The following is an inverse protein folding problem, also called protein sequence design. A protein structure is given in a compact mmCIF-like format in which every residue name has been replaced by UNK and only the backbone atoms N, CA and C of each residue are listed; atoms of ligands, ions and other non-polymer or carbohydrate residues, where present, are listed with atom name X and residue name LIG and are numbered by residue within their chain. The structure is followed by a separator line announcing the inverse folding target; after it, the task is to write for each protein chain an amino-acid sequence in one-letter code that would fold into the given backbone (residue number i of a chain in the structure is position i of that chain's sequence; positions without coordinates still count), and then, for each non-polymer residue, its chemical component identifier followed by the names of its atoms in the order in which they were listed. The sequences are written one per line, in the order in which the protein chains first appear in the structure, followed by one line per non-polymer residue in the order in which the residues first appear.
data_IF_715867430210
#
_entry.id   IF_715867430210
#
_cell.length_a   1.000
_cell.length_b   1.000
_cell.length_c   1.000
_cell.angle_alpha   90.00
_cell.angle_beta   90.00
_cell.angle_gamma   90.00
#
_symmetry.space_group_name_H-M   'P 1'
#
loop_
_entity.id
_entity.type
_entity.pdbx_description
1 polymer ?
2 branched ?
3 non-polymer ?
4 water ?
#
# COMPACT_ATOMS: atom_id res chain seq x y z
N UNK A 7 14.02 -22.77 0.39
CA UNK A 7 14.00 -23.93 -0.56
C UNK A 7 14.32 -23.48 -1.99
N UNK A 8 14.82 -24.43 -2.78
CA UNK A 8 15.19 -24.18 -4.17
C UNK A 8 13.95 -23.88 -5.05
N UNK A 9 14.07 -22.92 -5.98
CA UNK A 9 13.07 -22.76 -7.02
C UNK A 9 13.15 -23.98 -7.97
N UNK A 10 12.02 -24.33 -8.64
CA UNK A 10 12.05 -25.40 -9.63
C UNK A 10 12.56 -24.84 -10.96
N UNK A 11 12.83 -25.73 -11.91
CA UNK A 11 13.11 -25.33 -13.28
C UNK A 11 11.95 -24.46 -13.81
N UNK A 12 12.28 -23.37 -14.49
CA UNK A 12 11.30 -22.45 -15.05
C UNK A 12 11.83 -21.91 -16.37
N UNK A 13 10.93 -21.78 -17.35
CA UNK A 13 11.28 -21.24 -18.66
C UNK A 13 10.64 -19.88 -18.81
N UNK A 14 11.47 -18.85 -19.01
CA UNK A 14 10.98 -17.47 -19.21
C UNK A 14 12.02 -16.69 -20.01
N UNK A 15 11.62 -15.52 -20.58
CA UNK A 15 12.56 -14.70 -21.34
C UNK A 15 13.78 -14.28 -20.51
N UNK A 16 14.95 -14.41 -21.10
CA UNK A 16 16.18 -14.01 -20.43
C UNK A 16 16.13 -12.51 -20.18
N UNK A 17 16.45 -12.06 -18.94
CA UNK A 17 16.59 -10.61 -18.76
C UNK A 17 17.75 -10.06 -19.60
N UNK A 18 17.58 -8.86 -20.14
CA UNK A 18 18.57 -8.24 -21.02
C UNK A 18 19.34 -7.14 -20.28
N UNK A 19 20.59 -7.43 -19.93
CA UNK A 19 21.42 -6.49 -19.17
C UNK A 19 21.55 -5.11 -19.84
N UNK A 20 21.60 -5.10 -21.18
CA UNK A 20 21.81 -3.87 -21.94
C UNK A 20 20.51 -3.28 -22.55
N UNK A 21 19.36 -3.76 -22.07
CA UNK A 21 18.06 -3.16 -22.37
C UNK A 21 17.35 -2.79 -21.05
N UNK A 22 17.15 -1.49 -20.78
CA UNK A 22 16.41 -1.15 -19.56
C UNK A 22 14.96 -1.64 -19.64
N UNK A 23 14.33 -1.98 -18.51
CA UNK A 23 12.95 -2.46 -18.57
C UNK A 23 11.99 -1.34 -18.93
N UNK A 24 12.23 -0.15 -18.40
CA UNK A 24 11.43 1.02 -18.70
C UNK A 24 12.40 2.18 -18.91
N UNK A 25 12.23 2.94 -19.98
CA UNK A 25 13.03 4.13 -20.21
C UNK A 25 12.28 5.40 -19.82
N UNK A 26 11.00 5.27 -19.49
CA UNK A 26 10.14 6.42 -19.21
C UNK A 26 10.01 6.76 -17.73
N UNK A 27 10.39 5.84 -16.84
CA UNK A 27 10.21 6.04 -15.41
C UNK A 27 11.40 5.54 -14.61
N UNK A 28 11.54 6.06 -13.39
CA UNK A 28 12.52 5.59 -12.42
C UNK A 28 12.04 4.26 -11.82
N UNK A 29 12.86 3.23 -11.91
CA UNK A 29 12.48 1.88 -11.41
C UNK A 29 13.21 1.43 -10.14
N UNK A 30 14.08 2.28 -9.62
CA UNK A 30 14.81 2.02 -8.38
C UNK A 30 15.09 3.34 -7.66
N UNK A 31 14.92 3.34 -6.34
CA UNK A 31 15.19 4.55 -5.56
C UNK A 31 16.71 4.73 -5.34
N UNK A 32 17.13 5.93 -4.89
CA UNK A 32 18.54 6.14 -4.52
C UNK A 32 19.06 5.29 -3.35
N UNK A 33 18.17 4.66 -2.58
CA UNK A 33 18.54 3.69 -1.54
C UNK A 33 18.35 2.24 -2.01
N UNK A 34 18.26 2.06 -3.34
CA UNK A 34 18.17 0.78 -3.99
C UNK A 34 16.95 -0.05 -3.64
N UNK A 35 15.82 0.62 -3.37
CA UNK A 35 14.53 -0.08 -3.28
C UNK A 35 13.90 -0.06 -4.66
N UNK A 36 13.34 -1.21 -5.09
CA UNK A 36 12.62 -1.12 -6.37
C UNK A 36 11.36 -0.26 -6.32
N UNK A 37 11.07 0.38 -7.44
CA UNK A 37 9.83 1.09 -7.66
C UNK A 37 9.03 0.20 -8.60
N UNK A 38 7.87 -0.26 -8.12
CA UNK A 38 7.11 -1.31 -8.78
C UNK A 38 6.20 -0.75 -9.87
N UNK A 39 6.64 -0.92 -11.11
CA UNK A 39 5.87 -0.64 -12.32
C UNK A 39 5.64 -1.92 -13.14
N UNK A 40 4.59 -1.93 -13.97
CA UNK A 40 4.36 -3.02 -14.89
C UNK A 40 5.54 -3.11 -15.86
N UNK A 41 6.02 -4.33 -16.09
CA UNK A 41 7.24 -4.56 -16.86
C UNK A 41 8.50 -4.73 -16.04
N UNK A 42 8.50 -4.37 -14.75
CA UNK A 42 9.70 -4.54 -13.92
C UNK A 42 9.82 -5.96 -13.33
N UNK A 43 8.70 -6.68 -13.20
CA UNK A 43 8.70 -7.96 -12.52
C UNK A 43 8.14 -9.10 -13.39
N UNK A 44 8.69 -10.29 -13.16
CA UNK A 44 8.12 -11.52 -13.68
C UNK A 44 7.31 -12.10 -12.53
N UNK A 45 6.00 -12.07 -12.65
CA UNK A 45 5.11 -12.53 -11.57
C UNK A 45 5.20 -14.04 -11.31
N UNK A 46 5.57 -14.83 -12.32
CA UNK A 46 5.73 -16.28 -12.12
C UNK A 46 6.87 -16.58 -11.17
N UNK A 47 7.98 -15.88 -11.35
CA UNK A 47 9.12 -16.02 -10.43
C UNK A 47 8.74 -15.65 -9.00
N UNK A 48 8.13 -14.48 -8.83
CA UNK A 48 7.73 -13.98 -7.52
C UNK A 48 6.67 -14.85 -6.86
N UNK A 49 5.67 -15.31 -7.63
CA UNK A 49 4.67 -16.20 -7.06
C UNK A 49 5.32 -17.45 -6.50
N UNK A 50 6.25 -18.04 -7.25
CA UNK A 50 7.01 -19.20 -6.76
C UNK A 50 7.71 -18.91 -5.45
N UNK A 51 8.45 -17.80 -5.40
CA UNK A 51 9.23 -17.51 -4.20
C UNK A 51 8.32 -17.41 -2.97
N UNK A 52 7.20 -16.69 -3.13
CA UNK A 52 6.29 -16.47 -2.00
C UNK A 52 5.43 -17.67 -1.63
N UNK A 53 5.04 -18.47 -2.64
CA UNK A 53 4.32 -19.71 -2.36
C UNK A 53 5.18 -20.73 -1.64
N UNK A 54 6.44 -20.83 -2.03
CA UNK A 54 7.38 -21.74 -1.35
C UNK A 54 7.54 -21.43 0.14
N UNK A 55 7.29 -20.19 0.55
CA UNK A 55 7.27 -19.79 1.97
C UNK A 55 5.90 -19.87 2.61
N UNK A 56 4.88 -20.31 1.86
CA UNK A 56 3.50 -20.38 2.32
C UNK A 56 3.04 -19.05 2.93
N UNK A 57 3.29 -17.96 2.21
CA UNK A 57 3.05 -16.61 2.71
C UNK A 57 1.58 -16.30 2.92
N UNK A 58 1.26 -15.70 4.06
CA UNK A 58 -0.08 -15.21 4.36
C UNK A 58 -0.07 -13.69 4.40
N UNK A 59 -1.00 -13.08 3.66
CA UNK A 59 -1.10 -11.62 3.59
C UNK A 59 -2.38 -11.20 4.29
N UNK A 60 -2.23 -10.33 5.29
CA UNK A 60 -3.37 -9.63 5.90
C UNK A 60 -3.71 -8.36 5.14
N UNK A 61 -4.99 -8.12 4.91
CA UNK A 61 -5.48 -6.91 4.27
C UNK A 61 -6.43 -6.22 5.23
N UNK A 62 -6.08 -5.02 5.71
CA UNK A 62 -6.88 -4.33 6.72
C UNK A 62 -7.65 -3.16 6.10
N UNK A 63 -8.93 -3.03 6.46
CA UNK A 63 -9.76 -1.89 6.06
C UNK A 63 -10.60 -1.43 7.23
N UNK A 64 -10.81 -0.12 7.27
CA UNK A 64 -11.75 0.50 8.22
C UNK A 64 -12.97 0.90 7.42
N UNK A 65 -14.13 0.42 7.85
CA UNK A 65 -15.40 0.75 7.22
C UNK A 65 -16.37 1.21 8.31
N UNK A 66 -16.49 2.53 8.46
CA UNK A 66 -17.24 3.17 9.54
C UNK A 66 -18.41 3.91 8.92
N UNK A 67 -19.56 3.87 9.60
CA UNK A 67 -20.74 4.67 9.24
C UNK A 67 -21.20 4.38 7.79
N UNK A 68 -21.28 5.41 6.94
CA UNK A 68 -21.69 5.24 5.53
C UNK A 68 -20.73 4.39 4.68
N UNK A 69 -19.46 4.27 5.11
CA UNK A 69 -18.44 3.59 4.31
C UNK A 69 -18.60 2.07 4.22
N UNK A 70 -19.41 1.48 5.10
CA UNK A 70 -19.73 0.05 5.01
C UNK A 70 -20.38 -0.33 3.70
N UNK A 71 -21.05 0.63 3.05
CA UNK A 71 -21.59 0.45 1.70
C UNK A 71 -20.54 0.10 0.63
N UNK A 72 -19.27 0.42 0.87
CA UNK A 72 -18.19 0.15 -0.09
C UNK A 72 -17.57 -1.26 0.04
N UNK A 73 -17.92 -2.00 1.09
CA UNK A 73 -17.30 -3.31 1.36
C UNK A 73 -17.58 -4.35 0.29
N UNK A 74 -18.80 -4.38 -0.23
CA UNK A 74 -19.18 -5.42 -1.18
C UNK A 74 -18.28 -5.37 -2.42
N UNK A 75 -18.23 -4.22 -3.06
CA UNK A 75 -17.39 -4.05 -4.26
C UNK A 75 -15.89 -4.23 -3.94
N UNK A 76 -15.47 -3.69 -2.80
CA UNK A 76 -14.08 -3.84 -2.34
C UNK A 76 -13.68 -5.31 -2.25
N UNK A 77 -14.44 -6.10 -1.51
CA UNK A 77 -14.10 -7.51 -1.28
C UNK A 77 -14.23 -8.37 -2.55
N UNK A 78 -15.30 -8.15 -3.31
CA UNK A 78 -15.52 -8.86 -4.58
C UNK A 78 -14.37 -8.67 -5.57
N UNK A 79 -13.93 -7.42 -5.72
CA UNK A 79 -12.82 -7.09 -6.62
C UNK A 79 -11.49 -7.59 -6.06
N UNK A 80 -11.33 -7.54 -4.74
CA UNK A 80 -10.15 -8.14 -4.09
C UNK A 80 -10.06 -9.63 -4.36
N UNK A 81 -11.20 -10.32 -4.32
CA UNK A 81 -11.24 -11.73 -4.65
C UNK A 81 -10.73 -12.02 -6.05
N UNK A 82 -10.98 -11.12 -7.00
CA UNK A 82 -10.53 -11.28 -8.37
C UNK A 82 -9.08 -10.90 -8.62
N UNK A 83 -8.55 -9.97 -7.83
CA UNK A 83 -7.27 -9.32 -8.17
C UNK A 83 -6.16 -9.30 -7.12
N UNK A 84 -6.49 -9.47 -5.84
CA UNK A 84 -5.55 -9.27 -4.75
C UNK A 84 -4.98 -10.61 -4.27
N UNK A 85 -3.70 -10.80 -4.54
CA UNK A 85 -2.92 -11.94 -4.02
C UNK A 85 -3.55 -13.30 -4.38
N UNK A 86 -4.17 -13.39 -5.57
CA UNK A 86 -4.85 -14.62 -5.98
C UNK A 86 -3.81 -15.76 -6.07
N UNK A 87 -4.11 -16.89 -5.47
CA UNK A 87 -3.17 -18.02 -5.32
C UNK A 87 -2.50 -18.14 -3.95
N UNK A 88 -2.52 -17.05 -3.18
CA UNK A 88 -1.89 -16.99 -1.87
C UNK A 88 -2.93 -16.93 -0.77
N UNK A 89 -2.47 -17.20 0.45
CA UNK A 89 -3.32 -17.12 1.65
C UNK A 89 -3.57 -15.66 1.99
N UNK A 90 -4.84 -15.31 2.15
CA UNK A 90 -5.26 -13.93 2.45
C UNK A 90 -6.21 -13.95 3.64
N UNK A 91 -5.95 -13.06 4.59
CA UNK A 91 -6.83 -12.83 5.73
C UNK A 91 -7.27 -11.38 5.68
N UNK A 92 -8.56 -11.15 5.43
CA UNK A 92 -9.12 -9.81 5.44
C UNK A 92 -9.49 -9.47 6.88
N UNK A 93 -9.16 -8.26 7.30
CA UNK A 93 -9.60 -7.79 8.61
C UNK A 93 -10.41 -6.54 8.38
N UNK A 94 -11.72 -6.64 8.60
CA UNK A 94 -12.64 -5.53 8.46
C UNK A 94 -12.95 -4.93 9.84
N UNK A 95 -12.44 -3.73 10.09
CA UNK A 95 -12.76 -2.94 11.29
C UNK A 95 -13.98 -2.07 11.01
N UNK A 96 -15.06 -2.30 11.74
CA UNK A 96 -16.32 -1.59 11.50
C UNK A 96 -17.11 -1.34 12.78
N UNK A 97 -17.88 -0.27 12.78
CA UNK A 97 -18.86 0.02 13.84
C UNK A 97 -20.20 -0.69 13.62
N UNK A 98 -20.37 -1.37 12.47
CA UNK A 98 -21.60 -2.05 12.11
C UNK A 98 -21.33 -3.47 11.62
N UNK A 99 -20.94 -4.37 12.53
CA UNK A 99 -20.66 -5.77 12.16
C UNK A 99 -21.75 -6.47 11.32
N UNK A 100 -23.01 -6.20 11.62
CA UNK A 100 -24.13 -6.85 10.92
C UNK A 100 -24.36 -6.32 9.49
N UNK A 101 -23.78 -5.17 9.15
CA UNK A 101 -23.89 -4.61 7.81
C UNK A 101 -22.78 -5.07 6.84
N UNK A 102 -21.84 -5.87 7.32
CA UNK A 102 -20.77 -6.40 6.48
C UNK A 102 -21.42 -7.39 5.50
N UNK A 103 -21.25 -7.17 4.18
CA UNK A 103 -21.90 -8.09 3.23
C UNK A 103 -21.26 -9.48 3.20
N UNK A 104 -22.07 -10.49 2.93
CA UNK A 104 -21.62 -11.88 2.83
C UNK A 104 -21.08 -12.08 1.43
N UNK A 105 -19.76 -11.99 1.31
CA UNK A 105 -19.07 -12.10 0.01
C UNK A 105 -18.44 -13.48 -0.05
N UNK A 106 -18.57 -14.14 -1.20
CA UNK A 106 -18.02 -15.47 -1.39
C UNK A 106 -16.51 -15.37 -1.64
N UNK A 107 -15.73 -16.14 -0.86
CA UNK A 107 -14.27 -16.11 -0.94
C UNK A 107 -13.72 -17.38 -1.55
N UNK A 108 -12.65 -17.24 -2.34
CA UNK A 108 -11.84 -18.38 -2.79
C UNK A 108 -11.25 -19.16 -1.63
N UNK A 109 -10.85 -20.39 -1.91
CA UNK A 109 -10.19 -21.22 -0.91
C UNK A 109 -8.90 -20.56 -0.41
N UNK A 110 -8.60 -20.76 0.87
CA UNK A 110 -7.42 -20.20 1.51
C UNK A 110 -7.54 -18.73 1.88
N UNK A 111 -8.76 -18.19 1.80
CA UNK A 111 -8.99 -16.79 2.05
C UNK A 111 -10.05 -16.70 3.13
N UNK A 112 -9.82 -15.85 4.11
CA UNK A 112 -10.80 -15.67 5.17
C UNK A 112 -10.97 -14.23 5.55
N UNK A 113 -12.09 -13.96 6.22
CA UNK A 113 -12.42 -12.61 6.64
C UNK A 113 -12.77 -12.64 8.11
N UNK A 114 -12.17 -11.71 8.87
CA UNK A 114 -12.57 -11.45 10.25
C UNK A 114 -13.20 -10.08 10.34
N UNK A 115 -14.29 -9.98 11.08
CA UNK A 115 -14.92 -8.70 11.41
C UNK A 115 -14.53 -8.32 12.81
N UNK A 116 -13.94 -7.13 12.96
CA UNK A 116 -13.52 -6.61 14.25
C UNK A 116 -14.37 -5.38 14.54
N UNK A 117 -15.14 -5.42 15.61
CA UNK A 117 -15.99 -4.29 15.99
C UNK A 117 -15.18 -3.21 16.66
N UNK A 118 -15.43 -1.95 16.30
CA UNK A 118 -14.83 -0.79 16.96
C UNK A 118 -15.93 0.17 17.42
N UNK A 141 -0.56 -8.18 18.54
CA UNK A 141 -0.11 -9.53 18.89
C UNK A 141 -0.75 -10.62 18.01
N UNK A 142 -2.05 -10.51 17.76
CA UNK A 142 -2.78 -11.48 16.93
C UNK A 142 -2.27 -11.48 15.48
N UNK A 143 -1.99 -10.28 14.94
CA UNK A 143 -1.42 -10.15 13.60
C UNK A 143 -0.11 -10.89 13.46
N UNK A 144 0.72 -10.84 14.49
CA UNK A 144 2.03 -11.52 14.49
C UNK A 144 1.88 -13.03 14.30
N UNK A 145 0.86 -13.62 14.90
CA UNK A 145 0.66 -15.06 14.82
C UNK A 145 -0.16 -15.48 13.57
N UNK A 146 -0.91 -14.56 12.96
CA UNK A 146 -1.84 -14.92 11.88
C UNK A 146 -1.37 -14.63 10.45
N UNK A 147 -0.58 -13.57 10.26
CA UNK A 147 -0.12 -13.22 8.91
C UNK A 147 1.37 -12.88 8.92
N UNK A 148 1.98 -12.96 7.73
CA UNK A 148 3.38 -12.59 7.52
C UNK A 148 3.52 -11.12 7.09
N UNK A 149 2.54 -10.63 6.33
CA UNK A 149 2.54 -9.26 5.86
C UNK A 149 1.20 -8.61 6.14
N UNK A 150 1.21 -7.31 6.36
CA UNK A 150 0.01 -6.50 6.48
C UNK A 150 -0.02 -5.45 5.40
N UNK A 151 -1.20 -5.29 4.77
CA UNK A 151 -1.44 -4.30 3.75
C UNK A 151 -2.64 -3.49 4.25
N UNK A 152 -2.49 -2.17 4.30
CA UNK A 152 -3.47 -1.29 4.92
C UNK A 152 -3.99 -0.35 3.86
N UNK A 153 -5.30 -0.45 3.55
CA UNK A 153 -5.92 0.34 2.49
C UNK A 153 -7.23 0.97 2.93
N UNK A 154 -7.73 1.88 2.11
CA UNK A 154 -9.06 2.50 2.28
C UNK A 154 -10.12 1.60 1.62
N UNK A 155 -11.32 1.60 2.20
CA UNK A 155 -12.42 0.74 1.74
C UNK A 155 -13.16 1.27 0.50
N UNK A 156 -13.18 2.59 0.30
CA UNK A 156 -13.90 3.23 -0.80
C UNK A 156 -13.06 3.14 -2.08
N UNK A 157 -12.75 1.91 -2.46
CA UNK A 157 -11.86 1.63 -3.58
C UNK A 157 -12.30 0.34 -4.24
N UNK A 158 -11.77 0.09 -5.43
CA UNK A 158 -11.97 -1.20 -6.09
C UNK A 158 -10.69 -1.62 -6.79
N UNK A 159 -10.46 -2.92 -6.81
CA UNK A 159 -9.38 -3.51 -7.58
C UNK A 159 -9.84 -3.67 -9.03
N UNK A 160 -9.02 -3.23 -9.96
CA UNK A 160 -9.29 -3.38 -11.40
C UNK A 160 -8.26 -4.22 -12.13
N UNK A 161 -7.12 -4.49 -11.49
CA UNK A 161 -6.10 -5.32 -12.10
C UNK A 161 -5.26 -5.94 -10.98
N UNK A 162 -4.25 -6.72 -11.39
CA UNK A 162 -3.42 -7.51 -10.52
C UNK A 162 -2.74 -6.67 -9.43
N UNK A 163 -2.95 -7.08 -8.18
CA UNK A 163 -2.18 -6.58 -7.03
C UNK A 163 -1.71 -7.82 -6.29
N UNK A 164 -0.42 -8.13 -6.43
CA UNK A 164 0.09 -9.40 -5.96
C UNK A 164 1.35 -9.28 -5.15
N UNK A 165 2.06 -10.39 -5.07
CA UNK A 165 3.24 -10.48 -4.17
C UNK A 165 4.43 -9.60 -4.57
N UNK A 166 4.44 -9.11 -5.80
CA UNK A 166 5.42 -8.06 -6.18
C UNK A 166 5.50 -6.89 -5.18
N UNK A 167 4.45 -6.62 -4.42
CA UNK A 167 4.46 -5.50 -3.45
C UNK A 167 5.12 -5.84 -2.11
N UNK A 168 5.25 -7.13 -1.80
CA UNK A 168 5.62 -7.57 -0.47
C UNK A 168 7.11 -7.42 -0.20
N UNK A 169 7.39 -6.95 1.01
CA UNK A 169 8.72 -6.46 1.39
C UNK A 169 8.62 -6.04 2.85
N UNK A 170 9.76 -5.81 3.53
CA UNK A 170 9.58 -5.36 4.92
C UNK A 170 8.75 -4.10 5.10
N UNK A 171 8.91 -3.10 4.24
CA UNK A 171 8.15 -1.84 4.37
C UNK A 171 7.97 -1.17 3.01
N UNK A 172 6.73 -0.87 2.65
CA UNK A 172 6.45 -0.18 1.39
C UNK A 172 5.46 0.97 1.57
N UNK A 173 5.66 2.00 0.76
CA UNK A 173 4.71 3.06 0.55
C UNK A 173 4.36 3.13 -0.93
N UNK A 174 3.36 3.95 -1.24
CA UNK A 174 2.82 4.09 -2.58
C UNK A 174 2.87 5.56 -3.01
N UNK A 175 3.35 5.81 -4.23
CA UNK A 175 3.39 7.18 -4.77
C UNK A 175 1.99 7.72 -5.03
N UNK A 176 1.69 8.84 -4.39
CA UNK A 176 0.44 9.57 -4.56
C UNK A 176 0.27 9.98 -6.05
N UNK A 177 -0.88 9.62 -6.65
CA UNK A 177 -1.10 9.83 -8.08
C UNK A 177 -1.17 11.29 -8.55
N UNK A 178 -1.55 12.19 -7.65
CA UNK A 178 -1.49 13.64 -7.89
C UNK A 178 -0.14 14.33 -7.75
N UNK A 179 0.90 13.63 -7.26
CA UNK A 179 2.18 14.29 -6.96
C UNK A 179 3.42 13.61 -7.51
N UNK A 180 3.26 12.50 -8.24
CA UNK A 180 4.42 11.70 -8.67
C UNK A 180 5.37 12.47 -9.61
N UNK A 181 4.83 13.44 -10.36
CA UNK A 181 5.63 14.32 -11.23
C UNK A 181 6.03 15.66 -10.61
N UNK A 182 5.73 15.88 -9.33
CA UNK A 182 5.96 17.19 -8.72
C UNK A 182 7.36 17.33 -8.14
N UNK A 183 7.84 18.58 -8.09
CA UNK A 183 8.99 18.93 -7.27
C UNK A 183 8.63 18.79 -5.79
N UNK A 184 9.64 18.60 -4.95
CA UNK A 184 9.44 18.38 -3.51
C UNK A 184 8.87 19.60 -2.79
N UNK A 185 9.21 20.79 -3.27
CA UNK A 185 8.65 22.05 -2.74
C UNK A 185 7.13 22.09 -2.89
N UNK A 186 6.59 21.46 -3.94
CA UNK A 186 5.14 21.38 -4.18
C UNK A 186 4.42 20.28 -3.38
N UNK A 187 5.16 19.31 -2.84
CA UNK A 187 4.54 18.26 -2.03
C UNK A 187 3.82 18.88 -0.83
N UNK A 188 2.63 18.39 -0.52
CA UNK A 188 1.83 18.93 0.58
C UNK A 188 2.20 18.31 1.92
N UNK A 189 3.51 18.23 2.21
CA UNK A 189 3.99 17.82 3.54
C UNK A 189 3.54 18.84 4.58
N UNK A 190 3.55 18.44 5.84
CA UNK A 190 3.40 19.41 6.92
C UNK A 190 4.64 20.31 6.94
N UNK A 191 4.41 21.63 6.84
CA UNK A 191 5.49 22.63 6.78
C UNK A 191 5.71 23.47 8.04
N UNK A 192 4.91 23.26 9.09
CA UNK A 192 5.07 23.99 10.36
C UNK A 192 6.05 23.24 11.27
N UNK A 193 7.17 23.88 11.70
CA UNK A 193 8.13 23.18 12.58
C UNK A 193 7.59 22.72 13.94
N UNK A 194 6.43 23.25 14.33
CA UNK A 194 5.80 22.89 15.58
C UNK A 194 5.20 21.48 15.55
N UNK A 195 4.93 20.95 14.35
CA UNK A 195 4.39 19.59 14.19
C UNK A 195 5.52 18.55 14.11
N UNK A 196 5.30 17.41 14.76
CA UNK A 196 6.17 16.23 14.60
C UNK A 196 6.28 15.75 13.13
N UNK A 197 5.27 16.01 12.31
CA UNK A 197 5.28 15.65 10.88
C UNK A 197 6.03 16.64 9.97
N UNK A 198 6.65 17.68 10.57
CA UNK A 198 7.36 18.73 9.83
C UNK A 198 8.44 18.21 8.87
N UNK A 199 8.33 18.58 7.60
CA UNK A 199 9.40 18.35 6.63
C UNK A 199 9.71 19.67 5.93
N UNK A 200 10.97 20.18 6.04
CA UNK A 200 11.30 21.41 5.32
C UNK A 200 11.33 21.28 3.79
N UNK A 201 11.35 22.44 3.13
CA UNK A 201 11.23 22.56 1.67
C UNK A 201 12.34 21.86 0.89
N UNK A 202 13.53 21.73 1.49
CA UNK A 202 14.68 21.03 0.88
C UNK A 202 14.80 19.53 1.21
N UNK A 203 13.80 18.97 1.89
CA UNK A 203 13.81 17.54 2.20
C UNK A 203 12.60 16.85 1.57
N UNK A 204 12.74 15.54 1.34
CA UNK A 204 11.66 14.75 0.77
C UNK A 204 12.12 13.96 -0.42
N UNK A 205 11.76 12.67 -0.46
CA UNK A 205 11.99 11.83 -1.64
C UNK A 205 10.77 11.85 -2.54
N UNK A 206 9.64 11.44 -1.98
CA UNK A 206 8.38 11.28 -2.68
C UNK A 206 7.25 11.75 -1.78
N UNK A 207 6.07 11.91 -2.38
CA UNK A 207 4.86 12.08 -1.61
C UNK A 207 4.09 10.76 -1.62
N UNK A 208 4.12 10.07 -0.48
CA UNK A 208 3.43 8.82 -0.33
C UNK A 208 1.98 9.03 0.10
N UNK A 209 1.11 8.15 -0.38
CA UNK A 209 -0.30 8.10 -0.01
C UNK A 209 -0.54 7.49 1.34
N UNK A 210 -1.47 8.07 2.10
CA UNK A 210 -1.90 7.47 3.36
C UNK A 210 -2.74 6.22 3.17
N UNK A 211 -3.41 6.11 2.03
CA UNK A 211 -4.34 5.01 1.76
C UNK A 211 -3.82 3.69 1.21
N UNK A 212 -2.50 3.52 1.06
CA UNK A 212 -1.95 2.21 0.64
C UNK A 212 -0.49 2.11 1.07
N UNK A 213 -0.29 1.40 2.17
CA UNK A 213 1.03 1.08 2.67
C UNK A 213 0.97 -0.29 3.34
N UNK A 214 2.13 -0.80 3.68
CA UNK A 214 2.22 -2.11 4.33
C UNK A 214 3.63 -2.60 4.47
N UNK A 215 3.75 -3.90 4.72
CA UNK A 215 5.03 -4.47 5.02
C UNK A 215 4.91 -5.70 5.90
N UNK A 216 6.02 -6.12 6.49
CA UNK A 216 5.97 -7.17 7.53
C UNK A 216 5.12 -6.65 8.68
N UNK A 217 4.52 -7.57 9.43
CA UNK A 217 3.72 -7.18 10.58
C UNK A 217 4.53 -6.29 11.54
N UNK A 218 5.76 -6.70 11.84
CA UNK A 218 6.68 -5.95 12.70
C UNK A 218 6.91 -4.52 12.22
N UNK A 219 7.21 -4.36 10.93
CA UNK A 219 7.45 -3.01 10.41
C UNK A 219 6.21 -2.14 10.37
N UNK A 220 5.05 -2.74 10.11
CA UNK A 220 3.80 -1.98 10.07
C UNK A 220 3.44 -1.53 11.49
N UNK A 221 3.62 -2.43 12.45
CA UNK A 221 3.36 -2.08 13.86
C UNK A 221 4.31 -0.98 14.36
N UNK A 222 5.58 -1.04 13.95
CA UNK A 222 6.54 0.06 14.24
C UNK A 222 6.09 1.38 13.69
N UNK A 223 5.67 1.36 12.43
CA UNK A 223 5.17 2.56 11.76
C UNK A 223 3.96 3.16 12.48
N UNK A 224 2.98 2.32 12.80
CA UNK A 224 1.72 2.80 13.37
C UNK A 224 1.94 3.27 14.82
N UNK A 225 2.83 2.57 15.54
CA UNK A 225 3.25 3.02 16.87
C UNK A 225 3.92 4.41 16.81
N UNK A 226 4.88 4.59 15.89
CA UNK A 226 5.56 5.89 15.71
C UNK A 226 4.58 7.00 15.35
N UNK A 227 3.67 6.71 14.42
CA UNK A 227 2.69 7.71 13.99
C UNK A 227 1.71 8.08 15.10
N UNK A 228 1.23 7.08 15.83
CA UNK A 228 0.32 7.32 16.96
C UNK A 228 1.01 8.16 18.04
N UNK A 229 2.28 7.87 18.35
CA UNK A 229 3.05 8.69 19.31
C UNK A 229 3.24 10.13 18.84
N UNK A 230 3.61 10.33 17.57
CA UNK A 230 3.75 11.67 17.01
C UNK A 230 2.43 12.47 17.03
N UNK A 231 1.33 11.81 16.69
CA UNK A 231 0.00 12.43 16.72
C UNK A 231 -0.41 12.88 18.14
N UNK A 232 -0.06 12.09 19.16
CA UNK A 232 -0.28 12.46 20.56
C UNK A 232 0.50 13.71 20.98
N UNK A 233 1.78 13.77 20.59
CA UNK A 233 2.62 14.92 20.88
C UNK A 233 2.07 16.18 20.23
N UNK A 234 1.68 16.07 18.95
CA UNK A 234 1.01 17.17 18.25
C UNK A 234 -0.29 17.61 18.93
N UNK A 235 -1.10 16.63 19.33
CA UNK A 235 -2.37 16.91 20.00
C UNK A 235 -2.12 17.65 21.32
N UNK A 236 -1.17 17.16 22.11
CA UNK A 236 -0.72 17.84 23.33
C UNK A 236 -0.25 19.27 23.09
N UNK A 237 0.42 19.54 21.97
CA UNK A 237 0.88 20.89 21.59
C UNK A 237 -0.14 21.75 20.80
N UNK A 238 -1.39 21.28 20.69
CA UNK A 238 -2.44 22.04 20.02
C UNK A 238 -2.35 22.14 18.50
N UNK A 239 -1.69 21.19 17.85
CA UNK A 239 -1.53 21.24 16.39
C UNK A 239 -2.01 19.92 15.79
N UNK A 240 -2.63 20.01 14.61
CA UNK A 240 -3.06 18.86 13.83
C UNK A 240 -2.39 19.00 12.45
N UNK A 241 -1.68 17.95 12.04
CA UNK A 241 -0.96 17.98 10.76
C UNK A 241 -1.92 18.18 9.58
N UNK A 242 -1.46 18.94 8.59
CA UNK A 242 -2.28 19.38 7.44
C UNK A 242 -3.06 18.26 6.73
N UNK A 243 -2.44 17.10 6.52
CA UNK A 243 -3.11 15.95 5.92
C UNK A 243 -3.15 14.75 6.86
N UNK A 244 -3.12 15.04 8.17
CA UNK A 244 -3.43 14.07 9.23
C UNK A 244 -2.48 12.87 9.20
N UNK A 245 -3.01 11.65 9.10
CA UNK A 245 -2.17 10.44 9.15
C UNK A 245 -1.17 10.39 7.99
N UNK A 246 -1.59 10.83 6.80
CA UNK A 246 -0.72 10.92 5.62
C UNK A 246 0.51 11.80 5.83
N UNK A 247 0.36 12.90 6.56
CA UNK A 247 1.48 13.78 6.86
C UNK A 247 2.55 13.07 7.70
N UNK A 248 2.09 12.32 8.70
CA UNK A 248 2.95 11.55 9.60
C UNK A 248 3.57 10.33 8.90
N UNK A 249 2.78 9.66 8.06
CA UNK A 249 3.31 8.60 7.20
C UNK A 249 4.50 9.10 6.39
N UNK A 250 4.35 10.27 5.78
CA UNK A 250 5.42 10.82 4.95
C UNK A 250 6.69 11.13 5.74
N UNK A 251 6.54 11.68 6.93
CA UNK A 251 7.67 11.88 7.83
C UNK A 251 8.36 10.58 8.21
N UNK A 252 7.57 9.56 8.52
CA UNK A 252 8.11 8.26 8.90
C UNK A 252 8.90 7.63 7.74
N UNK A 253 8.33 7.68 6.54
CA UNK A 253 9.00 7.08 5.39
C UNK A 253 10.18 7.89 4.87
N UNK A 254 10.23 9.19 5.19
CA UNK A 254 11.43 9.99 4.97
C UNK A 254 12.57 9.50 5.85
N UNK A 255 12.30 9.23 7.12
CA UNK A 255 13.30 8.81 8.08
C UNK A 255 13.60 7.31 8.09
N UNK A 256 12.64 6.49 7.65
CA UNK A 256 12.81 5.03 7.56
C UNK A 256 12.43 4.65 6.14
N UNK A 257 13.43 4.55 5.27
CA UNK A 257 13.19 4.43 3.85
C UNK A 257 12.47 3.12 3.52
N UNK A 258 11.41 3.18 2.71
CA UNK A 258 10.76 1.93 2.36
C UNK A 258 11.66 1.01 1.51
N UNK A 259 11.49 -0.28 1.68
CA UNK A 259 12.26 -1.29 0.95
C UNK A 259 11.68 -1.58 -0.43
N UNK A 260 10.43 -1.19 -0.67
CA UNK A 260 9.86 -1.07 -2.02
C UNK A 260 8.98 0.17 -2.05
N UNK A 261 8.83 0.76 -3.23
CA UNK A 261 7.88 1.85 -3.44
C UNK A 261 6.93 1.42 -4.56
N UNK A 262 5.62 1.54 -4.36
CA UNK A 262 4.68 1.22 -5.40
C UNK A 262 4.43 2.44 -6.29
N UNK A 263 4.35 2.21 -7.60
CA UNK A 263 4.00 3.27 -8.55
C UNK A 263 2.53 3.63 -8.42
N UNK A 264 2.12 4.75 -9.07
CA UNK A 264 0.72 5.13 -8.99
C UNK A 264 -0.24 4.17 -9.69
N UNK A 265 0.26 3.14 -10.38
CA UNK A 265 -0.62 2.06 -10.82
C UNK A 265 -1.44 1.47 -9.65
N UNK A 266 -0.84 1.52 -8.46
CA UNK A 266 -1.37 0.86 -7.26
C UNK A 266 -2.40 1.70 -6.51
N UNK A 267 -2.53 2.99 -6.84
CA UNK A 267 -3.65 3.78 -6.36
C UNK A 267 -3.90 4.97 -7.27
N UNK A 268 -4.90 4.82 -8.14
CA UNK A 268 -5.18 5.80 -9.17
C UNK A 268 -6.61 6.33 -9.05
N UNK A 269 -6.86 7.49 -9.67
CA UNK A 269 -8.20 8.03 -9.82
C UNK A 269 -8.35 8.43 -11.27
N UNK A 270 -8.99 7.58 -12.05
CA UNK A 270 -9.16 7.79 -13.48
C UNK A 270 -10.04 9.01 -13.79
N UNK A 271 -11.10 9.23 -13.01
CA UNK A 271 -11.99 10.39 -13.19
C UNK A 271 -11.21 11.69 -13.09
N UNK A 272 -10.38 11.81 -12.04
CA UNK A 272 -9.59 13.02 -11.79
C UNK A 272 -8.37 13.14 -12.71
N UNK A 273 -7.70 12.02 -12.99
CA UNK A 273 -6.37 12.05 -13.61
C UNK A 273 -6.24 11.38 -14.98
N UNK A 274 -7.29 10.71 -15.43
CA UNK A 274 -7.29 10.08 -16.75
C UNK A 274 -6.46 8.81 -16.78
N UNK A 275 -5.77 8.60 -17.89
CA UNK A 275 -4.98 7.39 -18.10
C UNK A 275 -3.73 7.72 -18.91
N UNK A 276 -2.71 8.25 -18.23
CA UNK A 276 -1.49 8.62 -18.97
C UNK A 276 -0.71 7.42 -19.51
N UNK A 277 0.13 7.69 -20.50
CA UNK A 277 0.94 6.67 -21.17
C UNK A 277 1.82 5.91 -20.18
N UNK A 278 2.29 6.63 -19.16
CA UNK A 278 3.18 6.08 -18.17
C UNK A 278 2.54 4.93 -17.36
N UNK A 279 1.20 4.91 -17.27
CA UNK A 279 0.46 3.81 -16.62
C UNK A 279 -0.02 2.74 -17.60
N UNK A 280 0.66 1.60 -17.60
CA UNK A 280 0.26 0.44 -18.40
C UNK A 280 -0.90 -0.35 -17.76
N UNK A 281 -1.06 -0.23 -16.45
CA UNK A 281 -2.18 -0.86 -15.75
C UNK A 281 -2.72 0.10 -14.70
N UNK A 282 -4.03 0.05 -14.46
CA UNK A 282 -4.66 0.75 -13.33
C UNK A 282 -5.20 -0.36 -12.42
N UNK A 283 -4.53 -0.58 -11.29
CA UNK A 283 -4.73 -1.80 -10.50
C UNK A 283 -5.76 -1.64 -9.38
N UNK A 284 -5.79 -0.46 -8.77
CA UNK A 284 -6.58 -0.22 -7.54
C UNK A 284 -6.98 1.24 -7.62
N UNK A 285 -8.28 1.52 -7.59
CA UNK A 285 -8.77 2.84 -7.92
C UNK A 285 -9.87 3.33 -7.00
N UNK A 286 -10.04 4.65 -7.01
CA UNK A 286 -11.10 5.33 -6.26
C UNK A 286 -12.46 4.96 -6.86
N UNK A 287 -13.46 4.85 -6.00
CA UNK A 287 -14.85 4.65 -6.40
C UNK A 287 -15.61 5.95 -6.13
N UNK A 288 -16.07 6.65 -7.20
CA UNK A 288 -16.91 7.85 -7.00
C UNK A 288 -18.28 7.57 -6.34
X LIG B 1 -1.80 19.26 -7.23
X LIG B 1 -2.81 18.30 -7.82
X LIG B 1 -3.43 17.42 -6.75
X LIG B 1 -4.29 16.31 -7.36
X LIG B 1 -4.94 15.31 -6.38
X LIG B 1 -4.78 15.63 -4.89
X LIG B 1 -5.48 14.65 -4.12
X LIG B 1 -5.56 14.91 -2.72
X LIG B 1 -4.23 15.06 -2.18
X LIG B 1 -4.22 15.39 -0.80
X LIG B 1 -2.79 15.71 -0.36
X LIG B 1 -2.35 16.93 -0.99
X LIG B 1 -4.83 14.24 0.00
X LIG B 1 -4.01 13.08 -0.18
X LIG B 1 -6.26 13.97 -0.48
X LIG B 1 -6.81 12.82 0.21
X LIG B 1 -6.26 13.74 -2.00
X LIG B 1 -7.58 13.56 -2.52
X LIG B 2 -8.02 12.19 -2.64
X LIG B 2 -9.49 12.13 -3.08
X LIG B 2 -9.62 12.55 -4.55
X LIG B 2 -8.70 11.71 -5.43
X LIG B 2 -7.26 11.82 -4.92
X LIG B 2 -6.29 10.95 -5.75
X LIG B 2 -10.30 12.97 -2.26
X LIG B 2 -10.97 12.42 -4.99
X LIG B 2 -9.17 10.36 -5.47
X LIG B 2 -7.17 11.46 -3.54
X LIG B 3 -8.17 14.05 1.67
X LIG B 3 -7.20 13.00 1.58
X LIG B 3 -7.83 11.73 2.18
X LIG B 3 -6.91 10.57 2.10
X LIG B 3 -9.09 11.34 1.39
X LIG B 3 -9.70 10.21 2.00
X LIG B 3 -10.06 12.52 1.36
X LIG B 3 -10.63 12.68 2.67
X LIG B 3 -9.39 13.84 0.94
X LIG B 3 -10.31 15.04 1.17
X LIG B 3 -9.68 16.20 0.66
X LIG B 3 -6.00 10.19 3.04
X LIG B 3 -5.28 9.20 2.87
X LIG B 3 -5.86 11.00 4.30
X LIG C 1 1.06 6.83 9.87
X LIG D 1 -2.91 -1.87 8.98
X LIG E 1 -1.57 7.80 13.47
X LIG F 1 12.41 -5.60 -17.38
#
# INVERSE_FOLDING_TARGET
AIGEFMVSLPRMVYPQPKVLTPCRKDVLVVTPWLAPIVWEGTFNIDILNEQFRLQNTTIGLTVFAIKKYVAFLKLFLETAEKHFMVGHRVHYYVFTDQPAAVPRVTLGTGRQLSVLEVRAYKRWQDVSMRRMEMISDFCERRFLSEVDYLVCVDVDMEFRDHVGVEILTPLFGTLHPGFYGSSREAFTYERRPQSQAYIPKDEGDFYYLGGFFGGSVQEVQRLTRACHQAMMVDQANGIEAVWHDESHLNKYLLRHKPTKVLSPEYLWDQQLLGWPAVLRKLRFTAVPKNHQAVRNP
HSH C3A C4A C5A C6A C7 C8 O1 C1 O5 C5 C6 O6 C4 O4 C3 O3 C2 O2
FUC C1 C2 C3 C4 C5 C6 O2 O3 O4 O5
A2G O5 C1 C2 N2 C3 O3 C4 O4 C5 C6 O6 C7 O7 C8
HG HG
HG HG
HG HG
HG HG
#
